data_IF_132808660265
#
_entry.id   IF_132808660265
#
_cell.length_a   1.000
_cell.length_b   1.000
_cell.length_c   1.000
_cell.angle_alpha   90.00
_cell.angle_beta   90.00
_cell.angle_gamma   90.00
#
_symmetry.space_group_name_H-M   'P 1'
#
loop_
_entity.id
_entity.type
_entity.pdbx_description
1 polymer ?
#
# COMPACT_ATOMS: atom_id res chain seq x y z
N UNK A 1 -3.93 -12.47 -2.80
CA UNK A 1 -4.98 -12.64 -1.65
C UNK A 1 -4.10 -12.29 -0.02
N UNK A 2 -5.25 -11.58 0.52
CA UNK A 2 -4.36 -11.84 1.84
C UNK A 2 -4.30 -12.64 2.84
N UNK A 3 -3.20 -12.86 3.70
CA UNK A 3 -2.95 -13.94 4.35
C UNK A 3 -2.01 -13.48 5.80
N UNK A 4 -2.74 -14.42 6.78
CA UNK A 4 -2.29 -14.23 8.40
C UNK A 4 -2.52 -15.22 8.90
N UNK A 5 -1.82 -15.41 10.17
CA UNK A 5 -1.54 -16.41 10.73
C UNK A 5 -3.30 -17.51 11.03
N UNK A 6 -4.44 -16.37 11.08
CA UNK A 6 -5.88 -17.33 10.90
C UNK A 6 -6.42 -17.34 9.76
N UNK A 7 -7.26 -19.00 9.18
CA UNK A 7 -8.14 -18.77 8.16
C UNK A 7 -9.08 -18.27 8.40
N UNK A 8 -9.79 -18.19 9.64
CA UNK A 8 -10.78 -17.51 9.70
C UNK A 8 -10.77 -16.21 9.46
N UNK A 9 -9.73 -14.95 9.72
CA UNK A 9 -9.38 -13.89 10.02
C UNK A 9 -9.49 -13.56 8.28
N UNK A 10 -8.40 -14.25 7.76
CA UNK A 10 -8.11 -14.30 6.22
C UNK A 10 -9.51 -14.30 5.53
N UNK A 11 -10.66 -15.57 5.84
CA UNK A 11 -12.08 -15.41 4.89
C UNK A 11 -12.64 -14.26 5.35
N UNK A 12 -12.84 -13.28 6.11
CA UNK A 12 -13.37 -12.41 6.71
C UNK A 12 -12.78 -11.07 5.69
N UNK A 13 -11.39 -11.56 5.88
CA UNK A 13 -10.73 -10.00 5.31
C UNK A 13 -10.85 -10.20 3.34
N UNK A 14 -10.99 -11.72 3.00
CA UNK A 14 -11.16 -11.57 1.32
C UNK A 14 -12.44 -11.73 1.05
N UNK A 15 -13.41 -12.05 1.96
CA UNK A 15 -15.04 -12.03 1.32
C UNK A 15 -15.35 -10.69 2.10
N UNK A 16 -15.87 -10.57 3.15
CA UNK A 16 -16.63 -9.15 3.60
C UNK A 16 -16.17 -8.06 3.62
N UNK A 17 -15.11 -7.95 3.94
CA UNK A 17 -14.38 -7.10 3.71
C UNK A 17 -13.63 -6.27 2.88
N UNK A 18 -12.76 -6.93 2.00
CA UNK A 18 -12.02 -6.47 0.75
C UNK A 18 -12.70 -7.13 -0.65
N UNK A 19 -13.85 -7.55 -0.29
CA UNK A 19 -14.40 -8.80 -1.48
C UNK A 19 -13.28 -8.78 -2.54
N UNK A 20 -12.30 -10.01 -2.42
CA UNK A 20 -11.38 -10.20 -3.74
C UNK A 20 -11.72 -10.95 -4.57
N UNK A 21 -13.42 -11.60 -5.04
CA UNK A 21 -13.90 -11.61 -6.02
C UNK A 21 -14.27 -10.85 -6.92
N UNK A 22 -14.76 -9.93 -6.47
CA UNK A 22 -14.89 -8.41 -7.13
C UNK A 22 -13.94 -7.44 -7.16
N UNK A 23 -12.93 -7.38 -6.64
CA UNK A 23 -12.03 -6.41 -6.18
C UNK A 23 -10.87 -7.24 -6.32
N UNK A 24 -10.36 -8.02 -7.33
CA UNK A 24 -8.92 -9.25 -7.28
C UNK A 24 -8.07 -8.25 -6.78
N UNK A 25 -7.73 -6.52 -7.50
CA UNK A 25 -6.91 -6.34 -7.64
C UNK A 25 -6.93 -5.31 -7.06
N UNK A 26 -5.97 -4.25 -5.78
CA UNK A 26 -5.78 -3.01 -5.66
C UNK A 26 -4.51 -2.17 -6.51
N UNK A 27 -4.24 -1.05 -6.98
CA UNK A 27 -3.37 -0.99 -8.27
C UNK A 27 -3.35 0.50 -7.35
N UNK A 28 -1.45 0.95 -7.38
CA UNK A 28 -1.16 2.25 -7.22
C UNK A 28 -0.58 2.52 -8.84
N UNK A 29 -0.38 4.21 -8.87
CA UNK A 29 0.43 4.11 -10.78
C UNK A 29 0.76 5.79 -9.98
N UNK A 30 2.02 5.99 -10.18
CA UNK A 30 2.73 7.37 -10.16
C UNK A 30 2.22 8.24 -10.53
N UNK A 31 2.09 9.13 -10.40
CA UNK A 31 1.29 10.75 -11.14
C UNK A 31 2.38 10.84 -12.51
N UNK A 32 3.67 11.15 -11.46
CA UNK A 32 4.88 11.32 -12.21
C UNK A 32 6.32 10.47 -11.75
N UNK A 33 6.91 10.60 -12.91
CA UNK A 33 7.64 9.70 -12.49
C UNK A 33 9.05 9.83 -11.72
N UNK A 34 9.64 8.98 -10.76
CA UNK A 34 10.60 10.20 -10.18
C UNK A 34 12.40 9.41 -11.00
N UNK A 35 12.59 10.74 -10.82
CA UNK A 35 14.21 10.86 -11.11
C UNK A 35 14.91 10.36 -10.68
N UNK A 36 16.54 9.45 -10.78
CA UNK A 36 17.18 9.20 -9.91
C UNK A 36 18.57 9.30 -10.11
N UNK A 37 18.45 10.84 -9.08
CA UNK A 37 19.85 11.84 -9.29
C UNK A 37 21.17 11.48 -8.96
N UNK A 38 22.00 11.62 -9.09
CA UNK A 38 23.85 10.89 -9.10
C UNK A 38 23.97 10.95 -7.76
N UNK A 39 23.05 12.10 -6.65
CA UNK A 39 22.95 12.08 -5.22
C UNK A 39 22.20 10.43 -4.55
N UNK A 40 20.96 10.19 -5.61
CA UNK A 40 20.02 8.84 -5.44
C UNK A 40 21.21 7.42 -5.71
N UNK A 41 21.94 8.22 -6.61
CA UNK A 41 22.58 6.72 -7.31
C UNK A 41 23.85 6.85 -5.91
N UNK A 42 24.09 8.00 -5.49
CA UNK A 42 25.69 7.24 -4.44
C UNK A 42 25.13 6.45 -3.46
N UNK A 43 23.97 5.41 -3.30
CA UNK A 43 23.81 4.94 -2.02
C UNK A 43 23.62 4.91 -0.70
N UNK A 44 23.57 6.28 -0.22
CA UNK A 44 22.74 7.00 0.89
C UNK A 44 21.29 6.78 0.71
N UNK A 45 20.91 6.74 1.53
CA UNK A 45 19.03 6.78 2.19
C UNK A 45 18.65 8.21 1.46
N UNK A 46 17.30 8.42 0.35
CA UNK A 46 16.76 9.88 0.34
C UNK A 46 15.62 9.82 0.61
N UNK A 47 14.98 10.48 0.52
CA UNK A 47 13.52 10.82 0.77
C UNK A 47 12.90 11.57 -0.59
N UNK A 48 11.41 10.87 -1.05
CA UNK A 48 10.62 11.69 -2.31
C UNK A 48 9.53 11.89 -1.66
N UNK A 49 8.89 12.56 -2.22
CA UNK A 49 7.89 13.09 -1.51
C UNK A 49 6.62 13.01 -3.09
N UNK A 50 6.16 12.58 -2.97
CA UNK A 50 5.11 11.81 -4.35
C UNK A 50 3.90 12.00 -4.34
N UNK A 51 3.12 11.98 -5.69
CA UNK A 51 1.61 11.65 -5.52
C UNK A 51 1.75 10.56 -6.66
N UNK A 52 0.15 9.60 -6.43
CA UNK A 52 0.20 8.86 -7.41
C UNK A 52 -1.41 8.42 -7.07
N UNK A 53 -1.92 8.05 -8.18
CA UNK A 53 -3.47 7.32 -8.12
C UNK A 53 -3.56 5.30 -7.37
N UNK A 54 -4.68 5.78 -5.99
CA UNK A 54 -4.61 4.07 -5.69
C UNK A 54 -5.97 4.27 -5.48
N UNK A 55 -6.00 2.73 -6.63
CA UNK A 55 -7.42 2.35 -6.53
C UNK A 55 -7.45 1.28 -5.66
N UNK A 56 -7.94 0.90 -4.68
CA UNK A 56 -8.68 0.12 -3.62
C UNK A 56 -10.32 -0.27 -3.89
N UNK A 57 -10.33 -1.59 -3.62
CA UNK A 57 -11.64 -2.00 -3.71
C UNK A 57 -12.77 -0.99 -4.43
N UNK A 58 -12.58 -0.85 -5.37
CA UNK A 58 -13.40 -0.59 -6.59
C UNK A 58 -13.32 1.36 -6.16
N UNK A 59 -12.83 1.99 -5.04
CA UNK A 59 -12.86 3.25 -4.65
C UNK A 59 -11.47 3.72 -5.56
N UNK A 60 -11.56 5.47 -6.71
CA UNK A 60 -9.99 5.48 -6.79
C UNK A 60 -9.80 6.89 -6.29
N UNK A 61 -8.67 7.32 -5.58
CA UNK A 61 -8.55 8.48 -5.13
C UNK A 61 -6.70 8.54 -5.35
N UNK A 62 -6.78 9.97 -5.93
CA UNK A 62 -5.20 10.46 -5.61
C UNK A 62 -4.95 10.81 -4.59
N UNK A 63 -3.56 10.00 -4.38
CA UNK A 63 -2.87 10.59 -2.59
C UNK A 63 -1.32 10.81 -2.58
N UNK A 64 -1.31 11.19 -1.53
CA UNK A 64 0.28 11.97 -1.56
C UNK A 64 0.99 10.74 -0.78
N UNK A 65 2.14 10.21 -0.90
CA UNK A 65 3.06 9.77 -0.09
C UNK A 65 4.46 10.30 -0.24
N UNK A 66 4.98 10.15 1.26
CA UNK A 66 6.75 10.21 0.92
C UNK A 66 7.28 8.85 1.02
N UNK A 67 8.08 8.72 0.05
CA UNK A 67 8.93 7.24 0.14
C UNK A 67 10.78 7.85 0.00
N UNK A 68 11.04 6.39 1.02
CA UNK A 68 11.95 6.33 1.41
C UNK A 68 12.71 5.31 0.14
N UNK A 69 14.27 5.65 -0.34
CA UNK A 69 14.82 4.63 -1.14
C UNK A 69 16.55 4.73 -1.21
N UNK A 70 17.02 3.70 -1.65
CA UNK A 70 18.49 3.43 -1.58
C UNK A 70 18.53 2.54 -2.42
N UNK A 71 20.01 2.77 -3.32
CA UNK A 71 20.41 2.22 -3.98
C UNK A 71 21.40 1.30 -2.99
N UNK A 72 21.33 -0.45 -3.14
CA UNK A 72 21.72 -1.27 -2.70
C UNK A 72 22.40 -2.59 -3.65
N UNK A 73 23.60 -2.87 -3.83
CA UNK A 73 24.15 -4.21 -4.81
C UNK A 73 23.40 -3.90 -5.97
N UNK A 74 23.33 -2.39 -6.61
CA UNK A 74 22.63 -2.45 -8.13
C UNK A 74 21.29 -2.50 -8.21
N UNK A 75 20.60 -2.65 -6.90
CA UNK A 75 19.03 -2.30 -6.53
C UNK A 75 18.39 -1.78 -6.17
N UNK A 76 17.23 -0.46 -6.52
CA UNK A 76 17.05 0.50 -5.30
C UNK A 76 15.73 -0.83 -4.87
N UNK A 77 16.00 -0.29 -3.27
CA UNK A 77 15.04 -0.89 -2.51
C UNK A 77 14.49 0.75 -2.52
N UNK A 78 12.54 0.59 -2.25
CA UNK A 78 12.00 1.81 -1.92
C UNK A 78 10.86 1.12 -0.99
N UNK A 79 10.99 1.73 0.37
CA UNK A 79 10.12 1.73 1.52
C UNK A 79 8.90 3.31 1.58
N UNK A 80 7.98 2.55 1.42
CA UNK A 80 6.86 3.44 2.06
C UNK A 80 5.63 2.94 2.86
N UNK A 81 4.75 4.15 3.43
CA UNK A 81 3.34 3.35 4.05
C UNK A 81 2.31 4.27 3.65
N UNK A 82 0.69 3.97 3.52
CA UNK A 82 0.12 4.56 3.45
C UNK A 82 -1.32 4.39 4.27
N UNK A 83 -1.23 5.29 5.02
CA UNK A 83 -2.95 4.81 6.51
C UNK A 83 -3.97 4.27 5.50
N UNK A 84 -4.92 4.01 5.67
CA UNK A 84 -5.89 3.41 5.19
C UNK A 84 -7.20 3.47 5.92
N UNK A 85 -7.93 4.75 5.95
CA UNK A 85 -9.19 5.16 6.30
C UNK A 85 -10.30 4.24 6.04
N UNK A 86 -10.85 3.12 6.73
CA UNK A 86 -11.39 2.12 5.91
C UNK A 86 -12.52 2.32 5.11
N UNK A 87 -13.62 3.53 5.48
CA UNK A 87 -14.74 4.62 5.38
C UNK A 87 -14.53 5.52 4.16
N UNK A 88 -12.63 5.87 3.68
CA UNK A 88 -13.04 6.84 2.79
C UNK A 88 -12.64 5.52 1.66
N UNK A 89 -12.50 4.19 1.70
CA UNK A 89 -12.12 3.11 0.72
C UNK A 89 -13.35 2.78 0.33
N UNK A 90 -14.39 2.62 0.61
CA UNK A 90 -15.77 1.95 1.31
C UNK A 90 -15.58 0.77 1.51
N UNK A 91 -14.80 0.25 2.22
CA UNK A 91 -14.23 -0.67 3.04
C UNK A 91 -15.53 -0.71 4.19
N UNK A 92 -16.43 -2.12 4.45
CA UNK A 92 -17.42 -1.99 5.36
C UNK A 92 -16.02 -2.29 6.66
N UNK A 93 -16.90 -1.89 7.85
CA UNK A 93 -16.51 -1.73 9.22
C UNK A 93 -15.95 -3.47 9.33
N UNK A 94 -14.44 -3.74 9.63
CA UNK A 94 -14.15 -5.03 10.09
C UNK A 94 -14.72 -5.58 11.46
N UNK A 95 -15.04 -4.86 12.41
CA UNK A 95 -15.68 -5.27 13.75
C UNK A 95 -17.05 -6.36 13.39
N UNK A 96 -17.09 -7.08 14.31
CA UNK A 96 -18.30 -8.53 14.74
C UNK A 96 -18.61 -8.26 16.20
N UNK A 97 -19.92 -8.54 16.15
CA UNK A 97 -20.42 -8.23 17.80
C UNK A 97 -19.74 -7.95 19.10
N UNK A 98 -18.67 -9.22 18.86
CA UNK A 98 -17.48 -8.90 20.42
C UNK A 98 -16.83 -8.12 20.32
N UNK A 99 -15.99 -7.33 19.14
CA UNK A 99 -14.43 -7.37 18.53
C UNK A 99 -15.00 -5.97 17.77
N UNK A 100 -13.82 -5.09 18.86
CA UNK A 100 -14.15 -3.90 17.48
C UNK A 100 -12.66 -3.98 16.96
N UNK A 101 -12.71 -3.15 15.62
CA UNK A 101 -11.34 -3.48 15.33
C UNK A 101 -11.54 -1.52 14.98
N UNK A 102 -10.04 -1.00 15.02
CA UNK A 102 -9.92 0.72 14.86
C UNK A 102 -10.53 0.35 12.91
N UNK A 103 -10.90 1.64 12.89
CA UNK A 103 -10.72 1.78 11.98
C UNK A 103 -10.19 2.23 9.91
N UNK A 104 -9.00 1.93 10.63
CA UNK A 104 -8.09 2.40 9.65
C UNK A 104 -6.97 1.21 9.89
N UNK A 105 -5.79 0.67 8.62
CA UNK A 105 -4.88 0.31 8.56
C UNK A 105 -3.87 0.77 7.92
N UNK A 106 -2.42 0.15 7.88
CA UNK A 106 -1.02 0.46 7.80
C UNK A 106 -0.95 -0.07 6.41
N UNK A 107 -0.91 0.22 5.37
CA UNK A 107 -0.36 -0.97 4.15
C UNK A 107 0.87 -0.20 4.07
N UNK A 108 1.90 -1.50 4.26
CA UNK A 108 3.64 -1.27 4.41
C UNK A 108 4.19 -1.67 3.03
N UNK A 109 4.78 -1.58 2.12
CA UNK A 109 5.52 -1.70 1.34
C UNK A 109 6.86 -1.60 1.39
N UNK A 110 7.69 -2.73 0.70
CA UNK A 110 9.43 -2.67 0.21
C UNK A 110 9.05 -2.90 -1.23
N UNK A 111 9.58 -2.49 -2.08
CA UNK A 111 9.41 -2.52 -3.67
C UNK A 111 11.40 -2.83 -3.89
N UNK A 112 11.56 -3.37 -4.23
CA UNK A 112 12.87 -3.99 -5.42
C UNK A 112 13.17 -3.82 -6.16
N UNK A 113 13.71 -2.69 -7.50
CA UNK A 113 13.90 -2.60 -8.48
C UNK A 113 15.09 -3.26 -9.32
N UNK A 114 15.28 -4.16 -9.67
CA UNK A 114 16.51 -4.50 -11.24
C UNK A 114 15.67 -3.63 -12.60
N UNK A 115 16.88 -3.69 -13.15
CA UNK A 115 16.30 -3.30 -14.70
C UNK A 115 15.69 -4.29 -15.20
#
# INVERSE_FOLDING_TARGET
TLKSDSSRRDRQVNTRILDTVNFPTAKFVLKTPIALTPEALAGSDFNVDTSGTLTLRGVTKDIELTLKARLVDNVIEVNGSIEIVFTDWSIPDPSISSIIVVDRGLLEFLLRFTR
#
